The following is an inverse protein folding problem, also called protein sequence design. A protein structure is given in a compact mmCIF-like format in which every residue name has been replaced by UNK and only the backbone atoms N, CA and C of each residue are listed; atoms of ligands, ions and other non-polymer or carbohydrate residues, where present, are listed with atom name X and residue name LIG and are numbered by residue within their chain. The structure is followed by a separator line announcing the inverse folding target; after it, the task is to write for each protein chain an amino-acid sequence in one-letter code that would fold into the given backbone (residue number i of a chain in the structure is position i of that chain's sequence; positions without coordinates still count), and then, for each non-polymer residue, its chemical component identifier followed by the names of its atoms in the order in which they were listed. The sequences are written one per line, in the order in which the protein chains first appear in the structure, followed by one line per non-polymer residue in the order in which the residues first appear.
data_IF_098480459117
#
_entry.id   IF_098480459117
#
_cell.length_a   1.000
_cell.length_b   1.000
_cell.length_c   1.000
_cell.angle_alpha   90.00
_cell.angle_beta   90.00
_cell.angle_gamma   90.00
#
_symmetry.space_group_name_H-M   'P 1'
#
loop_
_entity.id
_entity.type
_entity.pdbx_description
1 polymer ?
#
# COMPACT_ATOMS: atom_id res chain seq x y z
N UNK A 1 16.38 7.17 17.12
CA UNK A 1 15.78 6.53 15.48
C UNK A 1 14.41 7.73 15.37
N UNK A 2 14.59 8.24 14.27
CA UNK A 2 13.48 9.47 13.67
C UNK A 2 12.38 8.43 12.92
N UNK A 3 11.32 9.18 12.84
CA UNK A 3 10.45 8.73 11.93
C UNK A 3 10.06 9.25 10.82
N UNK A 4 9.91 8.69 9.19
CA UNK A 4 9.88 10.14 8.52
C UNK A 4 8.72 9.55 7.87
N UNK A 5 8.08 10.60 6.98
CA UNK A 5 6.55 10.79 6.64
C UNK A 5 6.98 11.47 5.26
N UNK A 6 6.31 11.28 4.57
CA UNK A 6 6.39 12.16 2.63
C UNK A 6 5.12 12.58 2.56
N UNK A 7 4.81 13.89 2.57
CA UNK A 7 3.51 14.30 2.21
C UNK A 7 3.38 14.89 0.63
N UNK A 8 3.24 14.29 -0.33
CA UNK A 8 3.02 14.38 -1.50
C UNK A 8 2.22 15.72 -2.01
N UNK A 9 1.32 15.88 -0.89
CA UNK A 9 0.19 16.76 -1.08
C UNK A 9 -1.21 15.75 -1.92
N UNK A 10 -1.11 14.87 -2.45
CA UNK A 10 -1.86 14.21 -2.94
C UNK A 10 -2.49 12.74 -2.42
N UNK A 11 -1.78 12.56 -1.05
CA UNK A 11 -2.39 11.18 0.00
C UNK A 11 -4.02 11.84 0.29
N UNK A 12 -4.11 9.99 0.61
CA UNK A 12 -6.09 10.06 1.19
C UNK A 12 -5.99 11.31 2.57
N UNK A 13 -7.19 11.58 2.92
CA UNK A 13 -7.22 12.32 3.69
C UNK A 13 -7.40 11.36 4.94
N UNK A 14 -7.55 10.14 4.69
CA UNK A 14 -7.68 9.60 5.98
C UNK A 14 -6.00 8.51 5.89
N UNK A 15 -5.15 8.68 5.18
CA UNK A 15 -4.09 8.24 5.23
C UNK A 15 -3.39 9.08 6.21
N UNK A 16 -3.47 10.70 6.40
CA UNK A 16 -2.79 12.15 6.88
C UNK A 16 -3.95 11.73 8.64
N UNK A 17 -4.85 11.34 8.72
CA UNK A 17 -5.83 10.86 9.71
C UNK A 17 -5.13 10.14 10.46
N UNK A 18 -5.28 8.63 9.86
CA UNK A 18 -4.39 7.64 10.56
C UNK A 18 -3.40 7.53 10.70
N UNK A 19 -1.95 8.66 10.46
CA UNK A 19 -0.63 9.42 10.71
C UNK A 19 -0.86 9.72 11.67
N UNK A 20 -2.04 10.91 12.20
CA UNK A 20 -2.00 11.74 13.28
C UNK A 20 -2.49 10.66 14.57
N UNK A 21 -2.85 9.76 14.05
CA UNK A 21 -3.18 8.61 15.43
C UNK A 21 -2.12 7.54 15.74
N UNK A 22 -1.08 6.89 14.38
CA UNK A 22 -0.22 6.75 14.89
C UNK A 22 1.03 7.71 15.78
N UNK A 23 0.70 8.84 15.17
CA UNK A 23 1.49 9.68 16.02
C UNK A 23 1.77 9.97 17.23
N UNK A 24 -0.16 9.99 18.02
CA UNK A 24 -0.78 10.25 19.33
C UNK A 24 -0.37 8.52 20.00
N UNK A 25 -0.84 7.82 19.47
CA UNK A 25 -0.52 6.56 20.09
C UNK A 25 0.93 6.06 20.60
N UNK A 26 1.62 6.17 19.68
CA UNK A 26 3.31 6.10 19.80
C UNK A 26 4.10 7.34 20.54
N UNK A 27 3.50 8.59 21.07
CA UNK A 27 4.25 9.41 21.45
C UNK A 27 5.58 9.94 20.43
N UNK A 28 5.24 10.05 18.71
CA UNK A 28 6.60 10.07 18.37
C UNK A 28 5.82 10.74 17.06
N UNK A 29 6.37 11.75 17.01
CA UNK A 29 6.31 12.81 15.36
C UNK A 29 6.58 12.31 14.57
N UNK A 30 6.57 12.54 13.65
CA UNK A 30 7.00 12.21 12.35
C UNK A 30 7.84 13.56 11.53
N UNK A 31 8.88 13.29 11.46
CA UNK A 31 9.30 13.93 10.33
C UNK A 31 8.76 14.08 9.11
N UNK A 32 7.71 15.02 9.02
CA UNK A 32 7.48 15.60 7.40
C UNK A 32 8.45 16.36 6.35
N UNK A 33 8.31 15.88 5.32
CA UNK A 33 8.69 16.39 4.38
C UNK A 33 7.69 16.40 3.37
N UNK A 34 7.51 17.40 2.74
CA UNK A 34 6.93 18.06 1.64
C UNK A 34 7.78 18.25 0.75
N UNK A 35 6.92 18.62 -1.00
CA UNK A 35 7.61 18.99 -1.68
C UNK A 35 8.34 20.77 -2.07
N UNK A 36 10.21 20.51 -2.06
CA UNK A 36 10.86 21.73 -1.51
C UNK A 36 10.12 22.81 -1.79
N UNK A 37 9.91 23.83 -0.83
CA UNK A 37 9.19 24.92 -0.76
C UNK A 37 7.75 25.33 -1.37
N UNK A 38 7.10 24.34 -0.72
CA UNK A 38 5.85 23.89 -1.26
C UNK A 38 4.57 22.95 0.05
N UNK A 39 3.82 23.84 0.45
CA UNK A 39 2.95 23.57 1.75
C UNK A 39 2.08 23.18 1.10
N UNK A 40 1.35 23.72 0.16
CA UNK A 40 -0.32 23.27 -0.19
C UNK A 40 -0.74 22.72 -1.60
N UNK A 41 -1.87 21.90 -1.76
CA UNK A 41 -1.75 21.11 -3.36
C UNK A 41 -2.45 22.13 -4.29
N UNK A 42 -2.46 23.64 -3.81
CA UNK A 42 -2.75 24.28 -4.72
C UNK A 42 -1.22 25.12 -5.31
N UNK A 43 -0.37 25.38 -4.11
CA UNK A 43 1.13 25.42 -4.79
C UNK A 43 1.88 24.79 -5.83
N UNK A 44 1.40 23.46 -5.21
CA UNK A 44 1.71 22.37 -6.16
C UNK A 44 1.57 22.50 -7.82
N UNK A 45 0.05 22.44 -7.92
CA UNK A 45 -0.36 23.00 -9.19
C UNK A 45 -0.18 23.92 -9.81
N UNK A 46 0.39 24.93 -8.80
CA UNK A 46 0.25 26.62 -9.91
C UNK A 46 2.25 26.71 -10.27
N UNK A 47 3.00 25.61 -9.06
CA UNK A 47 3.98 25.24 -10.03
C UNK A 47 4.52 24.71 -11.17
N UNK A 48 4.08 22.97 -11.02
CA UNK A 48 4.03 22.19 -11.28
C UNK A 48 2.96 21.80 -12.46
N UNK A 49 1.60 22.28 -12.38
CA UNK A 49 0.30 21.73 -12.61
C UNK A 49 -0.26 20.71 -12.45
N UNK A 50 -1.46 19.97 -12.62
CA UNK A 50 -1.95 18.80 -12.14
C UNK A 50 -1.28 17.65 -11.80
N UNK A 51 -1.29 16.39 -11.19
CA UNK A 51 -0.89 15.29 -11.09
C UNK A 51 -1.28 14.44 -12.44
N UNK A 52 -2.42 14.49 -12.97
CA UNK A 52 -2.88 14.24 -14.26
C UNK A 52 -1.88 14.72 -15.60
N UNK A 53 -1.98 15.90 -15.58
CA UNK A 53 -0.95 16.24 -16.85
C UNK A 53 0.72 16.24 -16.74
N UNK A 54 1.40 16.14 -15.21
CA UNK A 54 2.66 15.93 -15.16
C UNK A 54 3.22 14.48 -15.27
N UNK A 55 4.47 14.57 -16.03
CA UNK A 55 4.84 13.30 -16.54
C UNK A 55 5.15 12.57 -14.96
N UNK A 56 5.07 10.79 -14.67
CA UNK A 56 5.33 10.21 -14.02
C UNK A 56 6.43 10.62 -12.97
N UNK A 57 7.70 10.12 -14.07
CA UNK A 57 8.88 10.11 -13.22
C UNK A 57 9.08 11.83 -12.50
N UNK A 58 8.70 12.49 -13.18
CA UNK A 58 8.95 14.01 -12.39
C UNK A 58 7.96 14.34 -11.60
N UNK A 59 6.61 13.80 -10.98
CA UNK A 59 5.70 14.19 -10.12
C UNK A 59 6.26 13.15 -9.20
N UNK A 60 6.91 11.97 -9.50
CA UNK A 60 7.43 11.25 -8.07
C UNK A 60 8.96 11.71 -8.02
N UNK A 61 9.47 12.61 -8.76
CA UNK A 61 10.75 13.05 -8.20
C UNK A 61 10.41 14.52 -6.68
N UNK A 62 9.38 15.33 -7.41
CA UNK A 62 9.58 16.39 -6.82
C UNK A 62 8.26 15.88 -5.63
N UNK A 63 7.50 15.11 -6.06
CA UNK A 63 6.82 14.70 -5.08
C UNK A 63 7.29 13.13 -3.98
N UNK A 64 8.11 12.86 -4.12
CA UNK A 64 8.48 11.43 -3.77
C UNK A 64 9.91 11.47 -3.19
N UNK A 65 10.59 11.96 -4.18
CA UNK A 65 12.37 11.06 -4.25
C UNK A 65 12.97 12.44 -3.51
N UNK A 66 13.15 13.54 -3.94
CA UNK A 66 13.75 14.12 -3.52
C UNK A 66 13.29 14.83 -2.22
N UNK A 67 11.92 15.08 -1.31
CA UNK A 67 11.43 14.74 -0.10
C UNK A 67 12.00 14.18 0.72
N UNK A 68 12.13 13.30 0.42
CA UNK A 68 12.69 11.60 1.00
C UNK A 68 14.15 11.50 0.78
N UNK A 69 14.72 11.94 0.13
CA UNK A 69 16.38 11.93 -0.21
C UNK A 69 16.89 13.27 1.01
N UNK A 70 16.22 14.52 0.97
CA UNK A 70 16.25 15.36 1.96
C UNK A 70 16.25 15.11 3.69
N UNK A 71 15.27 14.34 3.44
CA UNK A 71 14.71 13.42 5.21
C UNK A 71 15.75 12.77 5.84
N UNK A 72 16.60 11.54 5.09
CA UNK A 72 17.33 11.32 4.46
C UNK A 72 18.91 11.65 5.12
N UNK A 73 19.29 12.73 4.64
CA UNK A 73 20.02 13.30 4.84
C UNK A 73 19.95 14.55 6.34
N UNK A 74 19.05 14.89 6.37
CA UNK A 74 18.90 15.39 7.48
C UNK A 74 18.80 14.73 8.73
N UNK A 75 18.49 13.76 8.72
CA UNK A 75 18.64 12.42 9.69
C UNK A 75 20.07 11.83 9.78
N UNK A 76 21.13 11.69 9.04
CA UNK A 76 22.30 11.60 8.87
C UNK A 76 21.79 10.09 8.74
N UNK A 77 21.40 9.13 8.35
CA UNK A 77 20.81 7.72 8.35
C UNK A 77 21.89 6.89 7.97
N UNK A 78 22.39 6.29 9.50
CA UNK A 78 22.68 4.93 9.42
C UNK A 78 21.96 3.99 8.75
N UNK A 79 20.78 3.58 9.39
CA UNK A 79 20.20 2.19 8.89
C UNK A 79 18.64 3.19 8.67
N UNK A 80 18.23 2.65 7.19
CA UNK A 80 16.95 2.65 6.76
C UNK A 80 15.79 1.49 7.55
N UNK A 81 14.57 1.45 7.94
CA UNK A 81 14.06 0.78 8.06
C UNK A 81 12.92 0.81 7.58
N UNK A 82 12.11 -0.14 6.66
CA UNK A 82 11.20 0.02 5.84
C UNK A 82 10.09 -1.28 6.24
N UNK A 83 8.67 -1.03 5.77
CA UNK A 83 7.88 -2.55 5.80
C UNK A 83 7.88 -2.82 4.89
N UNK A 84 8.26 -2.89 3.73
CA UNK A 84 8.42 -3.65 2.47
C UNK A 84 8.20 -5.15 2.92
N UNK A 85 7.15 -6.01 2.39
CA UNK A 85 7.31 -7.04 2.40
C UNK A 85 7.64 -8.05 1.03
N UNK A 86 7.51 -9.49 0.64
CA UNK A 86 7.75 -10.23 -0.35
C UNK A 86 7.05 -10.50 -0.81
N UNK A 87 5.70 -10.21 -0.45
CA UNK A 87 4.80 -11.11 -1.11
C UNK A 87 3.63 -10.00 -1.72
N UNK A 88 4.23 -8.33 -1.43
CA UNK A 88 3.63 -6.97 -2.01
C UNK A 88 4.26 -7.01 -3.61
N UNK A 89 5.22 -7.99 -3.79
CA UNK A 89 5.28 -7.53 -5.27
C UNK A 89 5.14 -8.19 -6.23
N UNK A 90 4.58 -7.42 -7.29
CA UNK A 90 3.56 -8.12 -8.80
C UNK A 90 4.36 -9.22 -9.38
N UNK A 91 5.81 -9.21 -9.54
CA UNK A 91 6.10 -10.59 -9.46
C UNK A 91 7.11 -11.00 -8.07
N UNK A 92 7.52 -12.15 -8.27
CA UNK A 92 8.21 -12.66 -7.19
C UNK A 92 9.44 -12.16 -6.88
N UNK A 93 9.68 -11.26 -5.88
CA UNK A 93 11.43 -10.27 -5.76
C UNK A 93 11.71 -11.06 -4.56
N UNK A 94 12.74 -11.60 -4.41
CA UNK A 94 13.52 -12.06 -3.33
C UNK A 94 14.05 -10.56 -2.67
N UNK A 95 13.57 -10.36 -1.19
CA UNK A 95 14.12 -9.03 -0.56
C UNK A 95 14.55 -9.68 0.69
N UNK A 96 15.97 -9.46 0.62
CA UNK A 96 16.63 -9.29 2.07
C UNK A 96 16.02 -8.78 3.06
N UNK A 97 15.86 -9.46 4.04
CA UNK A 97 15.81 -8.95 5.62
C UNK A 97 17.14 -7.97 5.71
N UNK A 98 18.07 -7.76 5.14
CA UNK A 98 19.31 -6.34 5.66
C UNK A 98 19.82 -6.68 4.18
N UNK A 99 19.62 -5.39 3.58
CA UNK A 99 20.39 -5.19 2.39
C UNK A 99 21.54 -3.98 2.64
N UNK A 100 22.66 -4.87 2.62
CA UNK A 100 23.82 -4.21 2.71
C UNK A 100 24.39 -2.88 2.46
N UNK A 101 24.36 -2.92 1.27
CA UNK A 101 24.53 -1.54 0.31
C UNK A 101 23.72 -0.72 0.59
N UNK A 102 22.38 -1.04 0.59
CA UNK A 102 21.38 0.41 0.94
C UNK A 102 21.69 0.95 2.45
N UNK A 103 22.33 0.10 3.78
CA UNK A 103 22.10 0.26 5.03
C UNK A 103 20.35 -0.23 5.69
N UNK A 104 19.53 -0.93 4.90
CA UNK A 104 18.34 -0.99 4.76
C UNK A 104 18.10 -2.32 5.76
N UNK A 105 16.82 -2.37 6.28
CA UNK A 105 16.14 -3.50 7.33
C UNK A 105 14.83 -3.58 6.90
N UNK A 106 14.39 -4.89 6.85
CA UNK A 106 13.29 -5.04 5.76
C UNK A 106 12.25 -5.84 7.11
N UNK A 107 12.48 -5.82 8.16
CA UNK A 107 11.90 -6.74 9.33
C UNK A 107 10.59 -7.75 9.24
N UNK A 108 10.30 -7.13 8.08
CA UNK A 108 9.02 -7.84 7.99
C UNK A 108 8.58 -8.56 6.25
N UNK A 109 10.30 -8.54 6.08
CA UNK A 109 10.38 -9.17 4.29
C UNK A 109 9.15 -10.25 4.29
N UNK A 110 9.67 -11.29 5.10
CA UNK A 110 9.00 -12.85 5.22
C UNK A 110 7.26 -12.94 5.72
N UNK A 111 7.27 -11.51 6.07
CA UNK A 111 5.78 -11.52 6.49
C UNK A 111 4.54 -11.86 5.19
N UNK A 112 3.54 -12.36 5.47
CA UNK A 112 2.41 -12.43 4.74
C UNK A 112 1.52 -11.23 4.92
N UNK A 113 0.74 -10.87 4.17
CA UNK A 113 -0.79 -9.77 4.40
C UNK A 113 -1.76 -10.76 5.74
N UNK A 114 -1.87 -11.55 5.80
CA UNK A 114 -2.00 -13.00 6.91
C UNK A 114 -1.72 -12.47 8.27
N UNK A 115 -0.31 -12.30 8.44
CA UNK A 115 0.88 -12.09 9.47
C UNK A 115 0.04 -10.90 9.81
N UNK A 116 0.44 -9.82 8.75
CA UNK A 116 0.09 -8.60 9.23
C UNK A 116 -1.68 -7.75 9.93
N UNK A 117 -2.60 -9.18 8.83
CA UNK A 117 -3.52 -8.26 9.62
C UNK A 117 -4.18 -9.36 11.07
N UNK A 118 -3.31 -10.58 11.29
CA UNK A 118 -3.45 -11.47 12.24
C UNK A 118 -2.58 -10.34 13.62
N UNK A 119 -1.74 -9.67 13.35
CA UNK A 119 -0.89 -8.79 14.32
C UNK A 119 -2.10 -7.79 14.80
N UNK A 120 -2.00 -7.29 13.51
CA UNK A 120 -3.32 -5.91 13.81
C UNK A 120 -4.23 -6.36 14.56
N UNK A 121 -4.82 -7.83 14.33
CA UNK A 121 -6.47 -7.90 14.88
C UNK A 121 -6.16 -8.09 16.43
N UNK A 122 -5.15 -9.28 17.01
CA UNK A 122 -4.47 -9.55 18.04
C UNK A 122 -4.65 -8.51 18.77
N UNK A 123 -4.00 -7.25 18.53
CA UNK A 123 -3.56 -5.58 18.92
C UNK A 123 -5.05 -4.85 18.89
N UNK A 124 -6.12 -5.23 17.78
CA UNK A 124 -7.38 -4.61 17.58
C UNK A 124 -8.44 -5.40 18.39
N UNK A 125 -8.18 -6.65 18.90
CA UNK A 125 -9.36 -7.28 19.53
C UNK A 125 -9.91 -6.87 20.80
N UNK A 126 -9.71 -5.50 21.45
CA UNK A 126 -9.89 -4.82 22.90
C UNK A 126 -10.58 -3.75 22.39
N UNK A 127 -11.82 -3.48 21.49
CA UNK A 127 -12.66 -2.03 22.10
C UNK A 127 -13.07 -2.37 23.67
N UNK A 128 -11.85 -1.96 24.11
CA UNK A 128 -12.74 -1.57 26.08
C UNK A 128 -11.22 -2.73 26.96
N UNK A 129 -10.32 -3.34 26.82
CA UNK A 129 -9.44 -4.24 27.13
C UNK A 129 -8.36 -3.61 26.60
N UNK A 130 -7.22 -3.44 27.69
CA UNK A 130 -5.95 -2.50 27.84
C UNK A 130 -5.23 -3.81 26.95
N UNK A 131 -3.99 -3.52 26.41
CA UNK A 131 -3.17 -4.66 25.50
C UNK A 131 -1.88 -5.00 26.96
N UNK A 132 -1.03 -5.76 26.78
CA UNK A 132 -0.13 -6.63 27.96
C UNK A 132 0.36 -5.24 28.53
N UNK A 133 0.83 -4.51 27.58
CA UNK A 133 1.52 -2.88 28.33
C UNK A 133 0.83 -2.23 28.93
N UNK A 134 -0.79 -2.31 28.97
CA UNK A 134 -1.95 -1.29 29.72
C UNK A 134 -2.50 -0.10 28.98
N UNK A 135 -2.28 -0.24 27.50
CA UNK A 135 -2.61 0.62 26.34
C UNK A 135 -4.11 0.09 25.83
N UNK A 136 -4.97 1.18 26.00
CA UNK A 136 -6.45 0.81 25.89
C UNK A 136 -6.75 0.61 24.35
N UNK A 137 -5.78 1.20 23.07
CA UNK A 137 -6.52 0.63 21.99
C UNK A 137 -5.26 0.07 20.79
N UNK A 138 -5.94 -0.35 19.99
CA UNK A 138 -5.35 -1.24 18.75
C UNK A 138 -4.23 -0.53 17.89
N UNK A 139 -3.37 -0.95 17.32
CA UNK A 139 -2.92 -0.76 16.18
C UNK A 139 -3.65 0.47 15.14
N UNK A 140 -3.33 1.86 14.92
CA UNK A 140 -4.06 2.64 14.26
C UNK A 140 -4.46 2.02 13.07
N UNK A 141 -5.05 1.68 11.95
CA UNK A 141 -5.63 1.41 10.21
C UNK A 141 -6.12 2.39 9.86
N UNK A 142 -5.85 2.43 8.73
CA UNK A 142 -6.75 3.37 7.86
C UNK A 142 -7.92 3.43 7.55
N UNK A 143 -8.64 3.96 8.06
CA UNK A 143 -10.18 3.76 7.50
C UNK A 143 -10.45 3.83 6.38
N UNK A 144 -9.63 3.77 5.36
CA UNK A 144 -10.08 3.86 3.76
C UNK A 144 -10.20 2.41 3.81
N UNK A 145 -9.80 1.38 4.90
CA UNK A 145 -10.17 0.09 4.63
C UNK A 145 -11.32 -0.44 4.93
N UNK A 146 -12.52 0.53 5.24
CA UNK A 146 -14.09 -0.17 5.83
C UNK A 146 -14.54 0.48 4.52
N UNK A 147 -14.09 0.58 3.82
CA UNK A 147 -15.15 0.75 2.54
C UNK A 147 -15.03 -0.51 1.58
N UNK A 148 -16.64 -0.37 0.99
CA UNK A 148 -16.58 -0.95 0.36
C UNK A 148 -17.50 -0.78 -0.80
N UNK A 149 -17.33 -1.00 -2.19
CA UNK A 149 -17.49 -0.32 -3.41
C UNK A 149 -18.40 -1.19 -4.54
N UNK A 150 -19.58 -1.57 -4.48
CA UNK A 150 -20.61 -2.65 -4.70
C UNK A 150 -20.92 -2.20 -6.27
N UNK A 151 -21.08 -2.73 -6.82
CA UNK A 151 -21.12 -2.45 -8.81
C UNK A 151 -21.75 -3.78 -9.22
N UNK A 152 -22.57 -3.37 -10.22
CA UNK A 152 -22.91 -4.23 -11.35
C UNK A 152 -22.70 -5.20 -12.25
N UNK A 153 -21.82 -4.43 -12.62
CA UNK A 153 -20.77 -5.02 -13.49
C UNK A 153 -19.15 -4.41 -13.18
N UNK A 154 -17.91 -5.22 -13.58
CA UNK A 154 -16.72 -5.14 -13.95
C UNK A 154 -16.29 -4.02 -14.07
N UNK A 155 -15.55 -2.91 -13.40
CA UNK A 155 -14.82 -1.73 -13.85
C UNK A 155 -13.88 -1.86 -14.32
N UNK A 156 -12.82 -1.27 -14.98
CA UNK A 156 -11.52 -1.12 -15.67
C UNK A 156 -10.65 -0.35 -14.72
N UNK A 157 -9.81 -1.49 -13.81
CA UNK A 157 -9.01 -0.66 -12.98
C UNK A 157 -8.44 1.08 -12.84
N UNK A 158 -8.29 1.00 -14.76
CA UNK A 158 -7.52 2.38 -15.32
C UNK A 158 -8.99 3.62 -15.12
N UNK A 159 -9.71 3.24 -14.78
CA UNK A 159 -11.09 4.32 -14.71
C UNK A 159 -11.43 4.38 -13.23
N UNK A 160 -11.33 3.83 -12.71
CA UNK A 160 -11.57 3.31 -11.04
C UNK A 160 -11.25 4.63 -10.17
N UNK A 161 -10.58 5.96 -10.59
CA UNK A 161 -10.35 6.97 -10.30
C UNK A 161 -11.36 7.98 -9.93
N UNK A 162 -11.97 7.88 -11.65
CA UNK A 162 -13.17 9.03 -11.54
C UNK A 162 -14.07 8.85 -10.70
N UNK A 163 -14.76 10.52 -10.66
CA UNK A 163 -16.16 10.49 -9.98
C UNK A 163 -17.23 10.01 -9.93
N UNK A 164 -17.42 9.49 -11.25
CA UNK A 164 -19.07 9.23 -11.42
C UNK A 164 -18.67 7.90 -11.75
N UNK A 165 -18.60 6.54 -11.25
CA UNK A 165 -18.21 5.51 -11.44
C UNK A 165 -20.11 4.86 -10.80
N UNK A 166 -20.31 3.76 -11.59
CA UNK A 166 -21.58 2.85 -11.33
C UNK A 166 -21.38 2.35 -9.82
N UNK A 167 -20.88 2.64 -8.94
CA UNK A 167 -21.03 2.13 -7.97
C UNK A 167 -21.51 2.55 -6.63
N UNK A 168 -21.75 1.62 -5.56
CA UNK A 168 -22.35 2.46 -4.09
C UNK A 168 -21.23 2.42 -3.26
N UNK A 169 -20.86 3.27 -2.97
CA UNK A 169 -20.07 3.47 -1.79
C UNK A 169 -20.83 3.31 -0.23
N UNK A 170 -19.88 2.45 0.57
CA UNK A 170 -20.75 1.74 1.70
C UNK A 170 -19.78 1.45 2.98
N UNK A 171 -19.88 2.46 3.63
CA UNK A 171 -18.95 1.82 5.15
C UNK A 171 -19.38 0.53 5.78
N UNK A 172 -18.15 -0.34 6.04
CA UNK A 172 -18.47 -1.27 6.42
C UNK A 172 -18.43 -1.40 8.45
N UNK A 173 -17.76 -0.42 8.76
CA UNK A 173 -17.77 0.49 10.06
C UNK A 173 -16.59 -0.67 10.72
N UNK A 174 -15.73 -1.45 10.05
CA UNK A 174 -14.99 -2.24 10.29
C UNK A 174 -13.69 -2.32 9.01
N UNK A 175 -12.70 -2.82 9.04
CA UNK A 175 -11.55 -2.68 7.93
C UNK A 175 -12.20 -4.42 7.12
N UNK A 176 -11.98 -4.56 5.55
CA UNK A 176 -13.54 -5.22 5.36
C UNK A 176 -12.75 -6.96 5.23
N UNK A 177 -11.33 -7.32 6.01
CA UNK A 177 -10.86 -8.43 6.49
C UNK A 177 -11.60 -8.86 7.30
N UNK A 178 -12.06 -7.62 8.13
CA UNK A 178 -13.33 -8.81 9.34
C UNK A 178 -14.66 -8.71 8.70
N UNK A 179 -15.25 -8.35 7.64
CA UNK A 179 -15.99 -8.75 7.37
C UNK A 179 -16.46 -10.16 6.39
N UNK A 180 -17.92 -10.04 6.61
CA UNK A 180 -18.34 -11.49 6.17
C UNK A 180 -18.20 -11.17 4.46
N UNK A 181 -18.20 -12.13 3.48
CA UNK A 181 -18.15 -11.65 2.15
C UNK A 181 -19.58 -11.38 1.54
N UNK A 182 -20.33 -11.54 2.79
CA UNK A 182 -21.77 -11.16 2.96
C UNK A 182 -22.19 -10.00 3.47
N UNK A 183 -21.38 -9.33 4.56
CA UNK A 183 -21.04 -7.77 4.73
C UNK A 183 -21.06 -7.07 3.47
N UNK A 184 -19.51 -7.15 2.73
CA UNK A 184 -19.21 -6.93 1.78
C UNK A 184 -20.29 -6.34 0.52
N UNK A 185 -20.76 -7.80 0.07
CA UNK A 185 -21.58 -7.84 -0.87
C UNK A 185 -23.27 -6.78 -0.39
N UNK A 186 -23.41 -7.25 0.98
CA UNK A 186 -24.54 -6.60 0.85
C UNK A 186 -25.69 -7.75 0.49
N UNK A 187 -27.13 -7.11 0.64
CA UNK A 187 -28.03 -7.46 0.55
C UNK A 187 -29.43 -6.47 -0.16
N UNK A 188 -29.96 -6.82 -1.57
CA UNK A 188 -28.96 -7.88 -1.99
C UNK A 188 -27.74 -8.02 -2.57
N UNK A 189 -26.82 -8.87 -2.72
CA UNK A 189 -25.16 -9.65 -2.45
C UNK A 189 -25.51 -8.78 -4.17
N UNK A 190 -24.10 -8.13 -3.92
CA UNK A 190 -23.54 -7.00 -5.33
C UNK A 190 -22.74 -8.10 -6.00
N UNK A 191 -22.78 -8.19 -7.42
CA UNK A 191 -22.34 -9.45 -8.11
C UNK A 191 -20.52 -9.31 -7.34
N UNK A 192 -20.25 -7.56 -7.94
CA UNK A 192 -18.70 -7.10 -7.72
C UNK A 192 -18.37 -5.75 -6.84
N UNK A 193 -17.58 -6.25 -5.87
CA UNK A 193 -17.25 -5.47 -4.65
C UNK A 193 -15.41 -5.40 -5.09
N UNK A 194 -15.11 -3.97 -4.31
CA UNK A 194 -13.80 -3.60 -4.35
C UNK A 194 -13.69 -2.67 -2.91
N UNK A 195 -12.24 -3.14 -2.72
CA UNK A 195 -11.64 -2.72 -1.15
C UNK A 195 -10.31 -2.13 -1.56
N UNK A 196 -10.16 -0.93 -0.53
CA UNK A 196 -8.75 -0.73 -0.58
C UNK A 196 -8.13 -1.49 -0.15
N UNK A 197 -6.89 -2.13 -0.65
CA UNK A 197 -5.76 -3.13 0.30
C UNK A 197 -4.81 -2.19 0.35
N UNK A 198 -4.04 -1.10 -0.02
CA UNK A 198 -3.16 -0.46 -0.34
C UNK A 198 -3.29 1.20 -0.52
N UNK A 199 -2.61 1.74 0.38
CA UNK A 199 -2.79 3.00 0.32
C UNK A 199 -1.54 4.05 -0.75
N UNK A 200 -1.64 4.72 -1.26
CA UNK A 200 -0.40 5.82 -1.77
C UNK A 200 -1.46 7.28 -1.91
N UNK A 201 -0.73 7.88 -3.43
CA UNK A 201 -1.72 8.94 -3.88
C UNK A 201 -3.00 8.47 -4.47
N UNK A 202 -4.36 9.60 -4.20
CA UNK A 202 -5.47 9.22 -4.55
C UNK A 202 -5.12 9.20 -6.07
N UNK A 203 -4.51 9.97 -7.36
CA UNK A 203 -4.66 9.77 -8.64
C UNK A 203 -3.72 8.22 -9.12
N UNK A 204 -3.24 7.57 -8.33
CA UNK A 204 -2.46 6.11 -8.71
C UNK A 204 -2.82 5.24 -7.64
N UNK A 205 -4.08 5.37 -6.99
CA UNK A 205 -4.42 4.17 -6.17
C UNK A 205 -6.18 4.07 -6.54
N UNK A 206 -6.50 2.94 -6.27
CA UNK A 206 -7.53 2.19 -6.82
C UNK A 206 -7.91 1.46 -5.90
N UNK A 207 -9.09 0.85 -5.87
CA UNK A 207 -9.55 -0.14 -5.12
C UNK A 207 -9.88 -1.50 -5.98
N UNK A 208 -9.56 -2.71 -5.29
CA UNK A 208 -9.75 -3.79 -5.89
C UNK A 208 -10.90 -5.23 -5.42
N UNK A 209 -10.65 -5.88 -5.88
CA UNK A 209 -11.40 -7.03 -5.71
C UNK A 209 -10.95 -7.60 -4.14
N UNK A 210 -11.77 -8.09 -3.35
CA UNK A 210 -11.17 -8.77 -1.82
C UNK A 210 -10.19 -9.87 -2.69
N UNK A 211 -10.09 -10.86 -3.25
CA UNK A 211 -9.47 -12.19 -3.87
C UNK A 211 -8.20 -11.25 -4.35
N UNK A 212 -7.91 -9.99 -4.99
CA UNK A 212 -6.84 -9.81 -5.71
C UNK A 212 -5.54 -9.40 -4.84
N UNK A 213 -3.98 -9.41 -5.46
CA UNK A 213 -3.08 -9.07 -4.35
C UNK A 213 -3.00 -7.34 -3.77
N UNK A 214 -3.07 -7.09 -3.29
CA UNK A 214 -2.87 -5.82 -2.35
C UNK A 214 -2.33 -5.09 -2.97
N UNK A 215 -1.20 -5.11 -4.32
CA UNK A 215 -0.85 -3.99 -4.49
C UNK A 215 -1.30 -3.95 -5.99
N UNK A 216 -2.48 -4.99 -6.63
CA UNK A 216 -2.96 -4.67 -7.73
C UNK A 216 -3.72 -3.31 -7.44
N UNK A 217 -4.38 -2.72 -6.67
CA UNK A 217 -4.37 -1.48 -7.10
C UNK A 217 -3.89 -0.14 -6.86
N UNK A 218 -2.41 -0.64 -6.91
CA UNK A 218 -1.64 0.96 -7.55
C UNK A 218 -0.48 0.69 -8.77
N UNK A 219 -0.33 2.03 -8.88
CA UNK A 219 0.14 2.09 -10.33
C UNK A 219 -0.42 1.89 -11.96
N UNK A 220 -1.60 1.85 -11.47
CA UNK A 220 -2.84 0.88 -12.46
C UNK A 220 -2.41 1.80 -13.90
N UNK A 221 -1.81 2.84 -14.02
CA UNK A 221 -1.62 3.82 -15.16
C UNK A 221 -0.54 3.77 -15.15
N UNK A 222 0.62 3.27 -14.32
CA UNK A 222 2.25 3.58 -14.98
C UNK A 222 2.36 1.79 -14.89
N UNK A 223 3.86 1.67 -15.68
CA UNK A 223 4.42 0.98 -16.01
C UNK A 223 4.90 -0.07 -14.22
N UNK A 224 4.24 -1.09 -13.87
CA UNK A 224 4.28 -1.65 -12.64
C UNK A 224 5.57 -1.74 -12.00
N UNK A 225 5.67 -0.78 -11.84
CA UNK A 225 7.28 -0.47 -11.26
C UNK A 225 7.43 -0.19 -9.82
N UNK A 226 8.07 -0.54 -8.83
CA UNK A 226 8.41 0.13 -7.38
C UNK A 226 8.05 1.74 -7.46
N UNK A 227 7.92 1.72 -6.40
CA UNK A 227 8.16 3.23 -6.15
C UNK A 227 8.90 3.81 -6.03
N UNK A 228 9.23 4.89 -6.63
CA UNK A 228 10.65 5.60 -6.32
C UNK A 228 11.54 6.00 -5.02
N UNK A 229 10.74 5.81 -4.45
CA UNK A 229 11.42 6.09 -2.88
C UNK A 229 11.62 4.99 -2.51
N UNK A 230 11.53 3.60 -3.11
CA UNK A 230 12.19 2.16 -2.95
C UNK A 230 13.42 2.02 -3.64
N UNK A 231 13.52 2.66 -4.92
CA UNK A 231 14.18 2.43 -6.38
C UNK A 231 16.06 2.86 -5.56
N UNK A 232 16.03 4.31 -5.28
CA UNK A 232 17.09 5.30 -4.57
C UNK A 232 18.08 5.65 -5.70
N UNK A 233 18.02 4.99 -7.02
CA UNK A 233 18.87 4.98 -8.22
C UNK A 233 18.47 4.83 -9.15
N UNK A 234 17.40 5.87 -9.74
CA UNK A 234 17.58 6.12 -11.38
C UNK A 234 17.61 7.20 -11.57
N UNK A 235 19.19 7.02 -12.49
CA UNK A 235 19.29 7.66 -13.99
C UNK A 235 18.20 6.72 -14.68
N UNK A 236 17.67 7.77 -15.64
CA UNK A 236 16.83 7.21 -16.74
C UNK A 236 17.62 5.64 -17.11
N UNK A 237 17.01 4.72 -17.13
CA UNK A 237 17.24 3.61 -17.66
C UNK A 237 17.81 2.00 -16.85
N UNK A 238 17.56 2.24 -15.82
CA UNK A 238 18.13 1.31 -14.52
C UNK A 238 16.43 0.19 -13.89
N UNK A 239 17.00 -0.80 -14.56
CA UNK A 239 15.81 -1.93 -14.01
C UNK A 239 15.64 -2.19 -12.06
N UNK A 240 13.83 -1.72 -12.29
CA UNK A 240 13.54 -1.90 -11.03
C UNK A 240 13.15 -2.84 -9.95
N UNK A 241 13.00 -2.70 -8.49
CA UNK A 241 12.99 -3.69 -7.85
C UNK A 241 14.37 -5.10 -7.59
N UNK A 242 14.73 -5.55 -6.58
CA UNK A 242 15.42 -6.41 -6.71
C UNK A 242 15.35 -7.61 -7.36
N UNK A 243 16.27 -8.66 -7.47
CA UNK A 243 16.47 -9.55 -8.37
C UNK A 243 15.35 -10.55 -8.31
N UNK A 244 14.80 -10.31 -9.78
CA UNK A 244 13.54 -11.51 -10.68
C UNK A 244 13.84 -12.90 -9.89
N UNK A 245 13.14 -13.88 -8.99
CA UNK A 245 13.89 -15.03 -8.88
C UNK A 245 12.99 -16.02 -9.04
N UNK A 246 12.89 -17.64 -10.02
CA UNK A 246 11.90 -17.58 -10.06
C UNK A 246 11.79 -18.91 -8.95
N UNK A 247 10.31 -18.29 -8.32
CA UNK A 247 9.79 -19.61 -7.17
C UNK A 247 9.04 -20.38 -7.33
N UNK A 248 8.94 -21.05 -9.17
CA UNK A 248 7.91 -22.38 -9.48
C UNK A 248 8.30 -23.29 -8.48
N UNK A 249 7.65 -23.57 -7.89
CA UNK A 249 7.63 -24.92 -7.61
C UNK A 249 7.90 -25.85 -8.52
N UNK A 250 8.70 -25.93 -9.13
CA UNK A 250 8.66 -27.31 -10.37
C UNK A 250 9.16 -28.94 -10.08
N UNK A 251 8.91 -29.15 -8.78
CA UNK A 251 8.60 -30.71 -8.66
C UNK A 251 7.35 -30.82 -8.25
N UNK A 252 7.14 -32.23 -8.91
CA UNK A 252 5.61 -32.31 -9.03
C UNK A 252 5.05 -32.92 -7.70
N UNK A 253 5.76 -33.11 -6.78
CA UNK A 253 5.28 -33.26 -5.58
C UNK A 253 4.76 -32.41 -4.12
N UNK A 254 5.29 -31.26 -4.64
CA UNK A 254 5.26 -29.98 -3.57
C UNK A 254 3.88 -29.62 -4.41
N UNK A 255 3.80 -29.32 -5.81
CA UNK A 255 2.66 -28.95 -6.99
C UNK A 255 1.69 -29.62 -6.17
N UNK A 256 1.54 -31.14 -6.02
CA UNK A 256 0.38 -31.98 -5.52
C UNK A 256 0.29 -31.62 -4.32
N UNK A 257 1.02 -31.80 -3.69
CA UNK A 257 0.49 -31.33 -2.05
C UNK A 257 -0.10 -29.89 -1.88
N UNK A 258 0.69 -28.70 -2.94
CA UNK A 258 -0.09 -27.62 -2.52
C UNK A 258 -1.14 -26.96 -3.61
N UNK A 259 -1.60 -28.47 -4.13
CA UNK A 259 -3.11 -27.95 -5.00
C UNK A 259 -4.19 -29.00 -4.38
N UNK A 260 -3.66 -29.75 -3.72
CA UNK A 260 -4.67 -30.65 -3.21
C UNK A 260 -5.89 -30.37 -2.71
N UNK A 261 -5.71 -28.98 -1.82
CA UNK A 261 -6.47 -28.34 -1.45
C UNK A 261 -7.12 -27.14 -1.86
N UNK A 262 -6.87 -27.02 -3.63
CA UNK A 262 -7.66 -26.16 -4.18
C UNK A 262 -9.29 -26.58 -4.69
N UNK A 263 -9.76 -25.32 -4.04
CA UNK A 263 -10.93 -25.29 -4.45
C UNK A 263 -11.94 -24.46 -5.90
N UNK A 264 -10.99 -23.89 -6.33
CA UNK A 264 -11.13 -22.97 -7.76
C UNK A 264 -9.17 -22.63 -8.29
N UNK A 265 -9.16 -23.09 -9.07
CA UNK A 265 -7.91 -22.48 -9.98
C UNK A 265 -8.23 -21.40 -10.71
N UNK A 266 -7.04 -20.53 -11.21
CA UNK A 266 -7.37 -19.12 -11.75
C UNK A 266 -6.24 -19.43 -12.70
N UNK A 267 -6.19 -19.20 -14.06
CA UNK A 267 -4.71 -19.50 -14.82
C UNK A 267 -5.11 -17.65 -15.36
N UNK A 268 -3.42 -16.93 -15.00
CA UNK A 268 -3.17 -15.87 -14.83
C UNK A 268 -2.34 -16.00 -16.37
N UNK A 269 -2.74 -14.91 -16.73
CA UNK A 269 -1.65 -14.18 -17.99
C UNK A 269 -0.33 -13.70 -17.68
N UNK A 270 0.75 -13.23 -18.37
CA UNK A 270 1.68 -12.93 -18.10
C UNK A 270 1.32 -11.00 -17.91
N UNK A 271 0.16 -10.56 -17.81
CA UNK A 271 -0.63 -9.17 -17.97
C UNK A 271 -0.83 -9.10 -16.16
N UNK A 272 -1.49 -10.52 -15.89
CA UNK A 272 -1.92 -10.54 -14.65
C UNK A 272 -0.88 -10.42 -13.32
#
# INVERSE_FOLDING_TARGET
MNLVAIDTLHLFPTTLECAKLVEEKYAKKAMWKMPKGITTKDEFIAKYGDCEELDSADFDFVSKVEPFQRALEECEKDILITGRRMDQAAQRIKLDVWEEQKRTLNPMANFSWQDIIDYVDKEFSLWGCPDRDGRAEGVPVNAGHNWAFRCDAPIEATSRHLPDLPWTKVDLGKPFWRCTDAEIKGSPAAPITYVFKSFGDMHTTVPVEPHESERAGRFVRQAKTECGIHTRTTFAGAPHGGSLVDLMVKDAATIQSLTASTVKAIELNERQ
#
